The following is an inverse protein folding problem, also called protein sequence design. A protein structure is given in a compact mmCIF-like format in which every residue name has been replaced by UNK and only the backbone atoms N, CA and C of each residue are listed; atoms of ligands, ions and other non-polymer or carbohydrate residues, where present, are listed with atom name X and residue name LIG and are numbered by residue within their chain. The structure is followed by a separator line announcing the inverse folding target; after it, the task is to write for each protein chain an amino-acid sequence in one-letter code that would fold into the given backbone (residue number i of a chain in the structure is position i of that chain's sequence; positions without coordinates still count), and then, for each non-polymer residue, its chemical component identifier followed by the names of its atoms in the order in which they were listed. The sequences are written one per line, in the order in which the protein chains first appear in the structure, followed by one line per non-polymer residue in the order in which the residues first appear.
data_IF_923687515346
#
_entry.id   IF_923687515346
#
_cell.length_a   1.000
_cell.length_b   1.000
_cell.length_c   1.000
_cell.angle_alpha   90.00
_cell.angle_beta   90.00
_cell.angle_gamma   90.00
#
_symmetry.space_group_name_H-M   'P 1'
#
loop_
_entity.id
_entity.type
_entity.pdbx_description
1 polymer ?
#
# COMPACT_ATOMS: atom_id res chain seq x y z
N UNK A 1 17.79 -21.64 42.34
CA UNK A 1 16.58 -21.91 41.25
C UNK A 1 15.34 -22.45 41.85
N UNK A 2 14.39 -21.50 42.20
CA UNK A 2 13.43 -21.99 42.99
C UNK A 2 12.41 -22.43 41.95
N UNK A 3 12.12 -23.62 41.73
CA UNK A 3 10.95 -24.92 40.51
C UNK A 3 9.40 -24.39 41.17
N UNK A 4 9.00 -24.48 39.57
CA UNK A 4 7.33 -23.74 39.97
C UNK A 4 6.47 -24.90 40.78
N UNK A 5 7.07 -26.01 41.64
CA UNK A 5 6.59 -26.91 42.69
C UNK A 5 6.56 -26.12 43.97
N UNK A 6 7.81 -24.96 44.44
CA UNK A 6 7.30 -24.82 45.56
C UNK A 6 6.44 -23.84 45.80
N UNK A 7 6.11 -22.71 44.45
CA UNK A 7 5.11 -21.94 44.64
C UNK A 7 3.77 -22.47 45.01
N UNK A 8 3.11 -23.50 43.86
CA UNK A 8 2.09 -24.19 44.40
C UNK A 8 2.28 -24.52 45.48
N UNK A 9 3.02 -25.86 46.49
CA UNK A 9 3.08 -25.42 47.48
C UNK A 9 3.03 -24.32 48.33
N UNK A 10 3.44 -23.05 48.01
CA UNK A 10 2.63 -21.69 48.82
C UNK A 10 1.63 -21.71 48.77
N UNK A 11 1.09 -21.76 47.70
CA UNK A 11 -0.74 -21.15 47.38
C UNK A 11 -1.66 -21.85 47.78
N UNK A 12 -1.72 -23.18 48.19
CA UNK A 12 -2.09 -24.38 48.41
C UNK A 12 -1.87 -24.55 49.82
N UNK A 13 -1.14 -23.92 50.58
CA UNK A 13 -0.72 -23.57 52.30
C UNK A 13 -1.54 -22.26 52.36
N UNK A 14 -1.80 -21.36 52.00
CA UNK A 14 -2.46 -20.00 52.36
C UNK A 14 -3.56 -20.61 51.98
N UNK A 15 -4.52 -21.02 50.98
CA UNK A 15 -5.41 -21.52 50.73
C UNK A 15 -5.90 -22.38 52.12
N UNK A 16 -5.57 -23.44 52.32
CA UNK A 16 -5.63 -24.42 53.42
C UNK A 16 -5.65 -23.01 55.05
N UNK A 17 -4.50 -22.39 55.09
CA UNK A 17 -4.72 -21.48 56.44
C UNK A 17 -5.95 -20.46 56.56
N UNK A 18 -6.74 -20.43 55.18
CA UNK A 18 -7.95 -19.93 54.93
C UNK A 18 -9.06 -20.28 55.09
N UNK A 19 -9.06 -21.46 54.84
CA UNK A 19 -9.82 -22.69 55.31
C UNK A 19 -10.31 -23.22 56.28
N UNK A 20 -9.32 -23.05 57.00
CA UNK A 20 -8.81 -23.50 58.98
C UNK A 20 -9.63 -22.18 59.43
N UNK A 21 -9.88 -21.02 58.79
CA UNK A 21 -10.62 -19.91 59.81
C UNK A 21 -9.47 -19.33 59.98
N UNK A 22 -7.46 -19.21 60.18
CA UNK A 22 -6.76 -18.78 60.88
C UNK A 22 -6.06 -17.15 59.97
N UNK A 23 -6.67 -17.09 58.92
CA UNK A 23 -6.38 -16.09 58.19
C UNK A 23 -7.54 -15.04 58.53
N UNK A 24 -7.53 -13.69 58.72
CA UNK A 24 -8.32 -12.55 59.08
C UNK A 24 -9.22 -12.38 58.12
N UNK A 25 -10.65 -12.63 57.86
CA UNK A 25 -11.56 -12.09 56.43
C UNK A 25 -11.14 -11.61 55.78
N UNK A 26 -10.69 -10.07 56.11
CA UNK A 26 -10.12 -9.01 56.05
C UNK A 26 -8.78 -8.91 54.68
N UNK A 27 -8.40 -9.79 55.40
CA UNK A 27 -6.48 -10.13 54.77
C UNK A 27 -6.97 -11.00 53.89
N UNK A 28 -7.97 -11.93 53.48
CA UNK A 28 -8.41 -13.27 52.70
C UNK A 28 -8.95 -11.88 51.50
N UNK A 29 -10.17 -11.42 51.94
CA UNK A 29 -10.82 -10.10 50.86
C UNK A 29 -9.64 -9.40 49.94
N UNK A 30 -8.77 -8.67 50.72
CA UNK A 30 -7.41 -8.23 50.18
C UNK A 30 -7.12 -8.97 49.16
N UNK A 31 -6.26 -10.17 49.52
CA UNK A 31 -5.49 -11.67 48.76
C UNK A 31 -6.67 -11.53 47.13
N UNK A 32 -7.58 -11.90 47.35
CA UNK A 32 -8.39 -12.34 46.27
C UNK A 32 -8.52 -11.34 45.34
N UNK A 33 -9.28 -9.67 46.15
CA UNK A 33 -9.35 -8.67 45.24
C UNK A 33 -8.08 -8.30 44.49
N UNK A 34 -6.63 -8.50 44.92
CA UNK A 34 -5.45 -8.12 44.38
C UNK A 34 -4.97 -9.43 43.65
N UNK A 35 -5.65 -10.20 43.64
CA UNK A 35 -5.40 -11.32 42.88
C UNK A 35 -6.39 -11.10 41.25
N UNK A 36 -7.81 -10.94 41.59
CA UNK A 36 -8.59 -10.32 40.81
C UNK A 36 -7.96 -9.12 40.00
N UNK A 37 -7.52 -8.56 40.50
CA UNK A 37 -7.38 -7.18 40.01
C UNK A 37 -5.70 -7.57 39.12
N UNK A 38 -4.99 -8.35 39.42
CA UNK A 38 -3.96 -8.20 38.39
C UNK A 38 -4.33 -9.77 37.20
N UNK A 39 -5.54 -10.34 37.26
CA UNK A 39 -5.95 -11.02 36.39
C UNK A 39 -6.92 -10.52 35.76
N UNK A 40 -7.83 -9.59 36.04
CA UNK A 40 -8.29 -8.38 34.99
C UNK A 40 -7.04 -7.64 34.08
N UNK A 41 -6.47 -7.30 35.09
CA UNK A 41 -5.15 -6.31 34.09
C UNK A 41 -4.89 -6.98 33.30
N UNK A 42 -4.00 -8.61 33.10
CA UNK A 42 -3.80 -9.24 32.55
C UNK A 42 -4.56 -9.83 30.88
N UNK A 43 -6.14 -9.85 31.33
CA UNK A 43 -6.67 -9.91 30.17
C UNK A 43 -6.97 -8.52 29.74
N UNK A 44 -7.36 -7.57 29.64
CA UNK A 44 -7.20 -6.24 29.72
C UNK A 44 -5.61 -5.81 28.58
N UNK A 45 -4.59 -6.55 29.09
CA UNK A 45 -3.47 -6.15 28.16
C UNK A 45 -3.35 -7.22 27.22
N UNK A 46 -3.56 -8.24 27.66
CA UNK A 46 -3.65 -9.57 26.51
C UNK A 46 -4.91 -9.22 25.52
N UNK A 47 -5.85 -8.63 25.91
CA UNK A 47 -6.72 -8.32 24.69
C UNK A 47 -6.08 -6.63 24.03
N UNK A 48 -5.99 -6.06 24.67
CA UNK A 48 -5.34 -4.95 23.81
C UNK A 48 -4.28 -5.44 23.22
N UNK A 49 -2.88 -6.19 22.95
CA UNK A 49 -2.16 -6.38 22.55
C UNK A 49 -2.43 -7.34 21.62
N UNK A 50 -3.84 -8.23 21.35
CA UNK A 50 -4.10 -9.26 20.41
C UNK A 50 -4.78 -8.08 19.74
N UNK A 51 -5.33 -7.32 19.88
CA UNK A 51 -6.20 -6.17 19.13
C UNK A 51 -4.94 -5.24 18.19
N UNK A 52 -4.05 -4.92 18.54
CA UNK A 52 -2.92 -4.03 17.74
C UNK A 52 -2.28 -4.83 17.29
N UNK A 53 -1.61 -6.51 17.76
CA UNK A 53 -0.83 -7.13 16.52
C UNK A 53 -1.89 -7.64 15.66
N UNK A 54 -3.17 -7.83 15.85
CA UNK A 54 -4.16 -7.81 14.77
C UNK A 54 -3.80 -6.35 13.36
N UNK A 55 -4.33 -5.79 14.01
CA UNK A 55 -3.83 -4.46 12.91
C UNK A 55 -3.02 -4.01 12.47
N UNK A 56 -1.77 -4.13 13.18
CA UNK A 56 -0.04 -4.04 12.75
C UNK A 56 0.07 -5.37 11.59
N UNK A 57 -0.36 -6.85 11.72
CA UNK A 57 -0.75 -7.73 11.01
C UNK A 57 -1.03 -7.01 9.39
N UNK A 58 -2.44 -6.69 9.59
CA UNK A 58 -3.19 -6.34 8.46
C UNK A 58 -2.56 -5.29 7.62
N UNK A 59 -1.91 -4.24 8.05
CA UNK A 59 -1.73 -2.89 7.43
C UNK A 59 -0.12 -3.81 6.69
N UNK A 60 0.69 -4.64 7.38
CA UNK A 60 2.10 -4.77 6.86
C UNK A 60 1.30 -5.86 5.41
N UNK A 61 0.57 -6.43 5.48
CA UNK A 61 -0.01 -7.69 4.49
C UNK A 61 -1.02 -6.58 3.18
N UNK A 62 -1.72 -5.86 4.11
CA UNK A 62 -2.38 -4.42 2.64
C UNK A 62 -0.93 -3.83 1.81
N UNK A 63 0.10 -3.36 2.68
CA UNK A 63 1.45 -3.29 2.48
C UNK A 63 2.02 -4.01 1.31
N UNK A 64 2.18 -4.77 1.68
CA UNK A 64 2.62 -6.25 0.87
C UNK A 64 2.11 -6.26 -0.73
N UNK A 65 0.76 -6.20 -0.40
CA UNK A 65 -0.12 -6.63 -1.54
C UNK A 65 -0.03 -5.60 -2.51
N UNK A 66 -0.45 -4.13 -2.07
CA UNK A 66 0.26 -2.93 -2.73
C UNK A 66 1.84 -2.97 -3.02
N UNK A 67 2.53 -3.50 -2.63
CA UNK A 67 3.94 -3.70 -3.62
C UNK A 67 4.08 -4.65 -4.43
N UNK A 68 3.28 -5.55 -4.42
CA UNK A 68 3.40 -6.21 -5.48
C UNK A 68 2.72 -5.78 -6.69
N UNK A 69 1.61 -5.41 -6.30
CA UNK A 69 0.70 -4.84 -7.80
C UNK A 69 1.67 -3.63 -8.45
N UNK A 70 2.40 -2.75 -7.42
CA UNK A 70 3.04 -1.84 -7.90
C UNK A 70 4.37 -2.52 -8.73
N UNK A 71 5.06 -3.27 -8.35
CA UNK A 71 5.93 -4.41 -8.97
C UNK A 71 4.88 -4.64 -10.34
N UNK A 72 4.10 -5.14 -10.32
CA UNK A 72 3.62 -5.68 -11.65
C UNK A 72 3.08 -4.40 -12.26
N UNK A 73 2.66 -3.39 -12.37
CA UNK A 73 2.28 -2.29 -12.79
C UNK A 73 3.33 -1.73 -13.58
N UNK A 74 4.36 -1.51 -12.80
CA UNK A 74 5.36 -1.34 -12.86
C UNK A 74 6.04 -1.68 -14.18
N UNK A 75 6.49 -3.21 -14.00
CA UNK A 75 6.88 -3.96 -15.02
C UNK A 75 5.69 -3.99 -16.59
N UNK A 76 4.66 -4.00 -16.46
CA UNK A 76 3.85 -3.88 -17.64
C UNK A 76 3.76 -2.53 -17.96
N UNK A 77 3.90 -1.37 -17.59
CA UNK A 77 4.37 -0.44 -18.17
C UNK A 77 5.46 -0.08 -18.80
N UNK A 78 6.86 -0.73 -18.10
CA UNK A 78 7.97 -0.79 -18.40
C UNK A 78 7.92 -1.79 -20.10
N UNK A 79 6.97 -2.54 -20.17
CA UNK A 79 6.86 -3.22 -21.64
C UNK A 79 6.00 -2.82 -22.29
N UNK A 80 5.17 -2.11 -21.81
CA UNK A 80 4.46 -1.04 -22.77
C UNK A 80 5.23 -0.11 -23.56
N UNK A 81 6.02 0.92 -22.49
CA UNK A 81 6.69 1.76 -23.19
C UNK A 81 8.28 0.95 -23.78
N UNK A 82 8.22 -0.10 -24.04
CA UNK A 82 9.62 -0.73 -24.36
C UNK A 82 9.69 0.01 -25.91
N UNK A 83 10.73 0.05 -25.86
CA UNK A 83 11.46 0.56 -27.53
C UNK A 83 11.11 -0.65 -28.65
N UNK A 84 10.89 -1.87 -28.19
CA UNK A 84 10.66 -3.13 -29.15
C UNK A 84 8.99 -3.11 -29.35
N UNK A 85 8.01 -2.28 -28.47
CA UNK A 85 6.94 -2.43 -28.48
C UNK A 85 6.43 -1.07 -29.36
N UNK A 86 7.26 -0.11 -29.23
CA UNK A 86 6.31 1.41 -29.64
C UNK A 86 6.90 1.12 -30.96
N UNK A 87 8.32 1.15 -31.27
CA UNK A 87 8.67 1.16 -32.63
C UNK A 87 7.94 0.52 -33.94
N UNK A 88 7.82 -0.86 -33.88
CA UNK A 88 6.62 -1.44 -34.40
C UNK A 88 5.30 -0.83 -34.46
N UNK A 89 4.91 -0.31 -33.64
CA UNK A 89 3.33 0.03 -33.64
C UNK A 89 3.51 1.65 -33.84
N UNK A 90 4.90 2.29 -34.03
CA UNK A 90 4.47 3.66 -34.91
C UNK A 90 4.79 3.41 -36.13
N UNK A 91 5.40 2.22 -36.62
CA UNK A 91 5.55 2.08 -37.94
C UNK A 91 4.56 1.46 -38.94
N UNK A 92 3.82 0.79 -38.04
CA UNK A 92 2.13 0.63 -38.36
C UNK A 92 1.34 1.58 -38.83
N UNK A 93 1.17 2.52 -37.60
CA UNK A 93 0.41 3.94 -37.57
C UNK A 93 1.22 5.21 -38.81
N UNK A 94 2.30 4.22 -39.38
CA UNK A 94 2.49 5.25 -40.69
C UNK A 94 3.19 6.08 -40.18
N UNK A 95 4.08 6.30 -38.79
CA UNK A 95 4.18 7.40 -37.78
C UNK A 95 6.17 7.14 -38.06
N UNK A 96 6.97 8.64 -39.13
CA UNK A 96 7.85 8.15 -39.10
C UNK A 96 8.93 9.18 -38.04
N UNK A 97 9.96 8.88 -38.04
CA UNK A 97 11.10 9.02 -37.16
C UNK A 97 10.95 10.53 -37.27
N UNK A 98 10.91 11.54 -35.89
CA UNK A 98 10.89 12.98 -36.55
C UNK A 98 12.79 13.80 -36.99
N UNK A 99 12.67 14.30 -37.84
CA UNK A 99 14.08 14.84 -38.07
C UNK A 99 14.26 15.43 -37.00
N UNK A 100 16.00 15.51 -37.45
CA UNK A 100 16.84 15.92 -36.17
C UNK A 100 16.52 17.48 -35.48
N UNK A 101 16.17 18.24 -36.59
CA UNK A 101 15.30 19.85 -36.45
C UNK A 101 13.94 19.79 -35.78
N UNK A 102 13.18 18.80 -35.92
CA UNK A 102 11.89 18.26 -35.18
C UNK A 102 12.34 17.75 -33.68
N UNK A 103 12.67 16.90 -33.68
CA UNK A 103 13.75 16.54 -32.09
C UNK A 103 14.02 17.79 -31.42
N UNK A 104 15.18 17.98 -31.88
CA UNK A 104 15.61 19.86 -31.86
C UNK A 104 14.71 20.71 -30.92
N UNK A 105 13.19 20.75 -31.98
CA UNK A 105 11.96 21.81 -31.85
C UNK A 105 11.45 21.21 -30.47
N UNK A 106 10.97 19.62 -30.39
CA UNK A 106 10.16 19.62 -29.13
C UNK A 106 11.13 19.24 -27.89
N UNK A 107 12.18 19.28 -28.38
CA UNK A 107 13.68 19.41 -26.66
C UNK A 107 13.41 21.08 -26.50
N UNK A 108 13.30 21.80 -27.45
CA UNK A 108 13.55 23.22 -26.80
C UNK A 108 12.55 23.65 -26.76
N UNK A 109 11.32 22.78 -26.78
CA UNK A 109 9.99 23.21 -26.87
C UNK A 109 9.55 22.55 -24.95
N UNK A 110 9.76 21.88 -24.66
CA UNK A 110 9.13 21.27 -23.30
C UNK A 110 10.50 22.13 -22.46
N UNK A 111 11.53 22.67 -22.85
CA UNK A 111 12.53 23.23 -22.09
C UNK A 111 12.08 24.72 -21.86
N UNK A 112 11.33 25.29 -23.01
CA UNK A 112 10.51 26.61 -22.81
C UNK A 112 9.36 26.73 -22.26
N UNK A 113 8.58 25.66 -21.80
CA UNK A 113 7.26 25.58 -21.16
C UNK A 113 7.58 25.79 -19.37
N UNK A 114 8.83 25.52 -19.02
CA UNK A 114 8.99 26.25 -17.61
C UNK A 114 8.67 27.25 -17.31
N UNK A 115 8.77 27.75 -18.36
CA UNK A 115 9.08 29.52 -18.56
C UNK A 115 8.19 30.06 -19.50
N UNK A 116 6.85 29.78 -20.40
CA UNK A 116 5.96 30.98 -20.70
C UNK A 116 4.23 29.74 -20.21
N UNK A 117 4.12 30.94 -19.52
CA UNK A 117 2.38 30.07 -18.79
C UNK A 117 1.53 30.99 -19.62
N UNK A 118 1.50 31.23 -20.85
CA UNK A 118 1.17 32.55 -21.72
C UNK A 118 0.74 31.49 -22.87
N UNK A 119 1.11 30.65 -23.89
CA UNK A 119 0.69 30.11 -24.94
C UNK A 119 -0.25 29.32 -25.24
N UNK A 120 -1.14 28.99 -24.42
CA UNK A 120 -2.85 27.98 -24.66
C UNK A 120 -3.72 28.59 -25.36
N UNK A 121 -3.54 29.65 -26.46
CA UNK A 121 -4.22 29.71 -27.82
C UNK A 121 -4.26 29.18 -29.12
N UNK A 122 -3.00 27.76 -29.35
CA UNK A 122 -2.99 27.50 -30.51
C UNK A 122 -4.38 25.92 -30.79
N UNK A 123 -4.27 25.60 -29.67
CA UNK A 123 -5.08 24.76 -29.64
C UNK A 123 -6.76 24.30 -30.57
N UNK A 124 -7.30 25.10 -30.55
CA UNK A 124 -8.22 25.32 -30.65
C UNK A 124 -8.70 25.94 -32.50
N UNK A 125 -7.72 25.87 -33.34
CA UNK A 125 -8.08 26.27 -34.51
C UNK A 125 -8.00 24.92 -35.48
N UNK A 126 -8.14 24.31 -35.46
CA UNK A 126 -8.26 23.08 -36.88
C UNK A 126 -8.93 21.68 -36.33
N UNK A 127 -10.22 22.00 -35.73
CA UNK A 127 -11.08 20.54 -35.53
C UNK A 127 -12.30 21.14 -36.52
N UNK A 128 -12.70 22.58 -37.46
CA UNK A 128 -13.74 22.54 -37.32
C UNK A 128 -13.55 23.03 -39.38
N UNK A 129 -13.07 22.42 -39.96
CA UNK A 129 -13.66 22.31 -41.33
C UNK A 129 -12.97 21.63 -41.90
N UNK A 130 -14.23 20.26 -42.42
CA UNK A 130 -13.79 18.97 -43.05
C UNK A 130 -12.90 19.03 -44.20
N UNK A 131 -11.68 18.09 -44.22
CA UNK A 131 -11.67 17.47 -45.61
C UNK A 131 -12.02 16.24 -46.29
N UNK A 132 -13.25 16.17 -46.78
CA UNK A 132 -13.72 14.91 -47.06
C UNK A 132 -12.96 14.48 -48.99
N UNK A 133 -12.38 13.10 -48.37
CA UNK A 133 -12.12 12.77 -49.33
C UNK A 133 -12.25 11.39 -50.04
N UNK A 134 -12.55 12.23 -51.23
CA UNK A 134 -13.18 11.16 -52.54
C UNK A 134 -12.44 9.20 -52.62
N UNK A 135 -13.06 8.09 -53.48
CA UNK A 135 -12.12 7.10 -53.34
C UNK A 135 -11.52 6.97 -54.45
N UNK A 136 -10.51 6.12 -54.37
CA UNK A 136 -9.73 6.05 -55.31
C UNK A 136 -9.88 5.64 -56.91
N UNK A 137 -9.86 6.22 -57.81
CA UNK A 137 -9.88 5.84 -59.21
C UNK A 137 -8.76 4.82 -59.38
N UNK A 138 -8.85 3.51 -60.30
CA UNK A 138 -7.66 2.42 -60.92
C UNK A 138 -7.65 2.94 -62.14
N UNK A 139 -6.97 2.29 -62.83
CA UNK A 139 -5.78 2.81 -64.06
C UNK A 139 -6.26 2.52 -65.45
N UNK A 140 -5.73 3.29 -66.22
CA UNK A 140 -5.09 3.75 -67.57
C UNK A 140 -6.16 2.31 -68.60
N UNK A 141 -6.78 3.26 -69.47
CA UNK A 141 -6.84 3.08 -70.83
C UNK A 141 -6.65 4.30 -72.28
#
# INVERSE_FOLDING_TARGET
MKTHTDYLDAVTLVIRRALEGRISPLNFLLIVGFFSSLVLLYISLHVHFQTLSGELNDEVRLKQKLTEERIFLTAEHDRLSSPERIIPLVKELGLRAGSSEEVKRVAFYNSRKLFKKESAGWAQIQLNEGVKLLPPDGPEN
#
